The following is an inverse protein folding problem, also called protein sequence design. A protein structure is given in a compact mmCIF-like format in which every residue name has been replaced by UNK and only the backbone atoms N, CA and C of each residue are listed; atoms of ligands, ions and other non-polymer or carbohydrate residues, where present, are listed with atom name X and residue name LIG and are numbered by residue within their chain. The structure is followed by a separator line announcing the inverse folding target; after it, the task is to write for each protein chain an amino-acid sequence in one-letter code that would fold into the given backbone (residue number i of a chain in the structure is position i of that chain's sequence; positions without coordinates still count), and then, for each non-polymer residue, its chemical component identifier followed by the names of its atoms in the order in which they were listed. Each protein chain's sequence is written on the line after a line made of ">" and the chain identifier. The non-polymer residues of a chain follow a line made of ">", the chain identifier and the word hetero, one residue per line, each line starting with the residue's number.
data_IF_765757528651
#
_entry.id   IF_765757528651
#
_cell.length_a   1.000
_cell.length_b   1.000
_cell.length_c   1.000
_cell.angle_alpha   90.00
_cell.angle_beta   90.00
_cell.angle_gamma   90.00
#
_symmetry.space_group_name_H-M   'P 1'
#
loop_
_entity.id
_entity.type
_entity.pdbx_description
1 polymer ?
#
# COMPACT_ATOMS: atom_id res chain seq x y z
N UNK A 1 23.47 17.69 15.34
CA UNK A 1 22.20 17.91 15.23
C UNK A 1 21.94 16.76 14.20
N UNK A 2 21.40 15.61 14.84
CA UNK A 2 20.56 14.26 13.93
C UNK A 2 20.17 13.63 15.09
N UNK A 3 18.36 14.36 14.86
CA UNK A 3 17.45 14.04 15.91
C UNK A 3 16.05 14.00 15.08
N UNK A 4 15.71 12.94 15.23
CA UNK A 4 14.43 12.52 14.98
C UNK A 4 13.58 12.81 13.45
N UNK A 5 14.59 12.58 12.68
CA UNK A 5 13.40 12.24 10.98
C UNK A 5 12.58 10.87 11.58
N UNK A 6 12.87 9.76 12.32
CA UNK A 6 12.46 8.78 12.36
C UNK A 6 10.98 8.77 12.96
N UNK A 7 10.29 9.85 13.96
CA UNK A 7 9.32 9.65 14.77
C UNK A 7 8.34 10.70 13.55
N UNK A 8 8.56 10.93 12.84
CA UNK A 8 7.53 11.71 11.60
C UNK A 8 6.40 10.82 11.43
N UNK A 9 5.20 11.18 11.53
CA UNK A 9 4.18 11.05 10.87
C UNK A 9 4.80 11.26 9.20
N UNK A 10 3.92 9.89 8.27
CA UNK A 10 4.29 9.25 7.13
C UNK A 10 3.42 8.81 6.78
N UNK A 11 2.52 9.04 5.60
CA UNK A 11 2.02 7.88 4.86
C UNK A 11 2.90 7.47 3.88
N UNK A 12 2.51 5.96 4.11
CA UNK A 12 2.98 5.36 2.89
C UNK A 12 1.56 4.88 1.89
N UNK A 13 1.70 5.30 0.47
CA UNK A 13 0.60 5.21 -0.38
C UNK A 13 1.62 3.64 -1.16
N UNK A 14 0.79 2.32 -1.28
CA UNK A 14 0.73 1.35 -2.43
C UNK A 14 0.30 1.45 -3.42
N UNK A 15 0.21 1.61 -4.74
CA UNK A 15 -0.07 1.26 -5.47
C UNK A 15 -0.26 0.06 -6.64
N UNK A 16 -1.06 -0.82 -7.12
CA UNK A 16 -1.10 -1.88 -7.12
C UNK A 16 -2.20 -2.41 -8.46
N UNK A 17 -2.26 -3.15 -9.62
CA UNK A 17 -3.22 -3.52 -10.06
C UNK A 17 -4.25 -4.53 -9.32
N UNK A 18 -5.99 -4.98 -9.73
CA UNK A 18 -6.71 -5.22 -8.79
C UNK A 18 -6.11 -6.63 -8.91
N UNK A 19 -5.82 -7.32 -10.24
CA UNK A 19 -5.67 -8.72 -10.67
C UNK A 19 -3.95 -9.04 -9.88
N UNK A 20 -3.17 -7.63 -9.72
CA UNK A 20 -2.00 -8.48 -8.80
C UNK A 20 -2.54 -9.34 -8.12
N UNK A 21 -1.32 -10.32 -8.44
CA UNK A 21 -1.36 -11.75 -7.69
C UNK A 21 -0.16 -11.85 -7.46
N UNK A 22 0.36 -12.01 -5.53
CA UNK A 22 1.20 -12.20 -5.07
C UNK A 22 2.49 -13.02 -5.92
N UNK A 23 3.63 -12.64 -5.94
CA UNK A 23 4.50 -14.04 -7.26
C UNK A 23 4.61 -14.79 -6.07
N UNK A 24 4.95 -16.15 -6.63
CA UNK A 24 5.55 -17.35 -6.10
C UNK A 24 6.99 -17.40 -5.78
N UNK A 25 7.23 -17.53 -4.23
CA UNK A 25 8.59 -17.48 -3.52
C UNK A 25 8.52 -18.68 -3.32
N UNK A 26 9.18 -19.48 -3.24
CA UNK A 26 9.60 -20.66 -2.95
C UNK A 26 8.79 -21.90 -1.36
N UNK A 27 7.66 -20.84 -0.78
CA UNK A 27 6.32 -20.87 0.19
C UNK A 27 5.33 -21.38 -0.14
N UNK A 28 4.47 -21.16 -1.34
CA UNK A 28 3.27 -21.31 -1.46
C UNK A 28 3.24 -21.85 -3.12
N UNK A 29 3.28 -23.22 -3.25
CA UNK A 29 2.17 -23.58 -4.18
C UNK A 29 0.94 -24.31 -3.42
N UNK A 30 -0.36 -24.15 -4.08
CA UNK A 30 -1.25 -24.76 -4.02
C UNK A 30 -2.25 -23.73 -3.22
N UNK A 31 -2.84 -22.54 -3.63
CA UNK A 31 -4.38 -21.97 -3.72
C UNK A 31 -4.13 -20.87 -4.74
N UNK A 32 -5.54 -20.41 -5.46
CA UNK A 32 -5.84 -19.68 -6.10
C UNK A 32 -5.65 -18.40 -5.22
N UNK A 33 -4.56 -17.73 -5.67
CA UNK A 33 -3.90 -16.29 -4.37
C UNK A 33 -5.29 -15.30 -3.85
N UNK A 34 -5.15 -15.38 -2.95
CA UNK A 34 -6.39 -14.07 -2.80
C UNK A 34 -5.72 -13.10 -2.39
N UNK A 35 -6.95 -11.56 -3.04
CA UNK A 35 -6.40 -10.22 -3.77
C UNK A 35 -5.10 -9.97 -2.86
N UNK A 36 -4.34 -9.45 -3.62
CA UNK A 36 -2.76 -8.54 -3.13
C UNK A 36 -3.45 -7.85 -2.09
N UNK A 37 -4.62 -6.82 -1.75
CA UNK A 37 -4.75 -5.99 -1.21
C UNK A 37 -5.31 -6.93 0.26
N UNK A 38 -5.47 -8.02 0.35
CA UNK A 38 -6.56 -8.57 1.20
C UNK A 38 -5.15 -8.80 2.13
N UNK A 39 -4.00 -9.33 1.35
CA UNK A 39 -3.08 -10.37 2.00
C UNK A 39 -2.16 -8.89 2.40
N UNK A 40 -1.96 -7.72 1.80
CA UNK A 40 -1.40 -6.48 2.42
C UNK A 40 -2.05 -5.93 3.83
N UNK A 41 -3.60 -5.90 3.50
CA UNK A 41 -3.89 -5.51 4.84
C UNK A 41 -3.65 -6.41 6.23
N UNK A 42 -3.21 -7.88 5.64
CA UNK A 42 -3.40 -8.98 6.94
C UNK A 42 -1.56 -8.35 7.67
N UNK A 43 -0.93 -8.47 6.67
CA UNK A 43 0.75 -8.30 6.76
C UNK A 43 0.50 -6.66 7.40
N UNK A 44 0.13 -5.95 7.26
CA UNK A 44 0.17 -4.62 7.98
C UNK A 44 -0.77 -4.33 9.22
N UNK A 45 -1.27 -5.48 9.60
CA UNK A 45 -2.12 -5.53 10.77
C UNK A 45 -1.10 -6.05 11.50
N UNK A 46 -0.49 -7.19 11.18
CA UNK A 46 0.55 -7.89 11.97
C UNK A 46 2.35 -7.14 12.52
N UNK A 47 2.52 -6.30 11.49
CA UNK A 47 3.48 -5.64 11.58
C UNK A 47 3.05 -4.39 12.64
N UNK A 48 1.83 -4.40 13.05
CA UNK A 48 1.16 -3.15 14.22
C UNK A 48 1.39 -2.03 13.47
N UNK A 49 1.35 -1.68 12.05
CA UNK A 49 1.10 0.10 11.58
C UNK A 49 -0.11 0.43 12.42
N UNK A 50 -0.01 1.83 12.38
CA UNK A 50 -1.09 2.75 13.55
C UNK A 50 -2.25 2.58 12.55
N UNK A 51 -2.52 2.68 11.25
CA UNK A 51 -3.25 2.46 10.36
C UNK A 51 -3.44 2.82 9.43
N UNK A 52 -4.16 1.89 8.64
CA UNK A 52 -4.10 1.34 6.70
C UNK A 52 -5.76 1.40 6.60
N UNK A 53 -5.90 1.59 5.27
CA UNK A 53 -6.84 1.97 4.53
C UNK A 53 -6.84 1.58 3.02
N UNK A 54 -7.89 0.83 2.62
CA UNK A 54 -7.71 0.59 1.33
C UNK A 54 -8.76 1.89 0.50
N UNK A 55 -7.81 2.42 -0.40
CA UNK A 55 -8.91 3.64 -0.91
C UNK A 55 -9.65 3.25 -2.09
N UNK A 56 -11.10 3.45 -2.41
CA UNK A 56 -11.62 3.34 -3.59
C UNK A 56 -11.37 4.53 -4.01
N UNK A 57 -10.97 3.64 -6.07
CA UNK A 57 -10.63 4.41 -7.14
C UNK A 57 -11.80 4.40 -7.68
N UNK A 58 -12.32 5.46 -8.34
CA UNK A 58 -13.45 5.64 -8.85
C UNK A 58 -13.04 5.29 -10.71
N UNK A 59 -11.62 5.89 -10.85
CA UNK A 59 -10.93 6.09 -12.41
C UNK A 59 -9.53 6.00 -12.05
N UNK A 60 -8.58 5.59 -13.13
CA UNK A 60 -7.55 5.62 -13.31
C UNK A 60 -6.72 4.53 -14.15
N UNK A 61 -5.25 4.45 -13.69
CA UNK A 61 -4.67 4.17 -14.50
C UNK A 61 -2.73 3.87 -13.84
N UNK A 62 -2.43 3.47 -14.08
CA UNK A 62 -1.05 2.79 -13.63
C UNK A 62 0.12 2.79 -15.00
N UNK A 63 1.36 3.21 -14.68
CA UNK A 63 2.12 3.25 -16.57
C UNK A 63 2.09 2.37 -16.86
N UNK A 64 1.62 2.24 -18.15
CA UNK A 64 1.54 1.40 -18.91
C UNK A 64 0.37 0.22 -19.35
N UNK A 65 -0.37 1.06 -18.31
CA UNK A 65 -2.15 0.65 -18.54
C UNK A 65 -3.26 1.70 -19.00
N UNK A 66 -4.40 1.53 -19.63
CA UNK A 66 -5.19 2.56 -20.28
C UNK A 66 -6.01 3.04 -18.93
N UNK A 67 -6.59 4.05 -18.97
CA UNK A 67 -7.49 4.40 -17.67
C UNK A 67 -8.46 3.64 -17.95
N UNK A 68 -9.14 3.07 -16.52
CA UNK A 68 -9.93 2.39 -16.25
C UNK A 68 -10.91 3.25 -15.30
N UNK A 69 -12.66 2.58 -15.64
CA UNK A 69 -13.57 3.56 -14.50
C UNK A 69 -13.83 2.25 -14.03
N UNK A 70 -14.12 2.15 -12.23
CA UNK A 70 -14.45 0.92 -11.56
C UNK A 70 -16.13 1.15 -12.09
N UNK A 71 -16.19 -0.11 -12.61
CA UNK A 71 -17.64 -0.44 -13.06
C UNK A 71 -17.76 -2.23 -11.63
N UNK A 72 -19.13 -1.73 -10.82
CA UNK A 72 -19.20 -2.71 -9.93
C UNK A 72 -19.48 -4.34 -10.01
N UNK A 73 -19.85 -3.84 -11.80
CA UNK A 73 -20.45 -5.37 -12.40
C UNK A 73 -19.40 -5.93 -13.17
N UNK A 74 -18.56 -4.93 -13.65
CA UNK A 74 -16.98 -5.61 -14.34
C UNK A 74 -15.90 -4.59 -14.07
N UNK A 75 -15.39 -6.13 -13.06
CA UNK A 75 -13.94 -5.78 -12.49
C UNK A 75 -13.28 -6.10 -13.57
N UNK A 76 -12.67 -4.99 -13.96
CA UNK A 76 -11.30 -4.68 -14.51
C UNK A 76 -10.35 -5.40 -14.18
N UNK A 77 -9.77 -6.08 -14.59
CA UNK A 77 -8.35 -7.06 -13.81
C UNK A 77 -7.11 -6.35 -13.51
N UNK A 78 -7.57 -5.22 -14.49
CA UNK A 78 -5.93 -4.00 -14.26
C UNK A 78 -6.39 -2.82 -13.24
N UNK A 79 -7.70 -2.77 -12.84
CA UNK A 79 -8.19 -1.34 -12.14
C UNK A 79 -6.88 -1.14 -10.90
N UNK A 80 -6.92 0.20 -11.13
CA UNK A 80 -5.76 0.48 -10.12
C UNK A 80 -6.35 0.37 -8.31
N UNK A 81 -5.56 -0.30 -7.52
CA UNK A 81 -5.76 0.22 -6.33
C UNK A 81 -4.83 0.79 -5.24
N UNK A 82 -5.31 1.09 -4.01
CA UNK A 82 -4.36 1.45 -3.62
C UNK A 82 -4.73 1.39 -2.37
N UNK A 83 -3.33 1.45 -1.28
CA UNK A 83 -3.69 0.61 -0.06
C UNK A 83 -2.57 1.64 1.11
N UNK A 84 -2.93 2.54 1.56
CA UNK A 84 -2.27 3.41 2.87
C UNK A 84 -2.40 3.14 3.97
N UNK A 85 -1.08 3.15 3.97
CA UNK A 85 -0.46 3.22 5.51
C UNK A 85 0.28 4.60 5.82
N UNK A 86 -0.09 4.98 7.68
CA UNK A 86 0.04 5.39 8.22
C UNK A 86 0.96 5.10 9.34
N UNK A 87 1.54 5.80 10.28
CA UNK A 87 2.71 5.26 11.09
C UNK A 87 3.99 6.81 11.11
N UNK A 88 4.97 6.16 11.88
CA UNK A 88 6.41 6.87 11.93
C UNK A 88 7.43 6.45 10.70
N UNK A 89 8.14 7.09 10.16
CA UNK A 89 8.26 7.19 8.94
C UNK A 89 9.78 5.65 9.18
N UNK A 90 9.88 5.75 10.23
CA UNK A 90 11.04 4.65 10.50
C UNK A 90 10.42 3.49 10.37
N UNK A 91 9.11 3.22 11.39
CA UNK A 91 8.33 1.82 11.06
C UNK A 91 8.00 1.53 9.42
N UNK A 92 7.21 2.77 8.85
CA UNK A 92 6.93 2.16 7.02
C UNK A 92 8.53 2.04 6.65
N UNK A 93 9.67 2.34 6.66
CA UNK A 93 10.97 1.58 5.82
C UNK A 93 11.36 0.29 6.66
N UNK A 94 11.02 -0.01 7.51
CA UNK A 94 11.19 -0.93 7.96
C UNK A 94 10.19 -2.15 7.49
N UNK A 95 8.58 -1.80 7.33
CA UNK A 95 7.91 -2.29 6.81
C UNK A 95 8.36 -2.88 4.91
N UNK A 96 8.76 -1.19 4.65
CA UNK A 96 9.28 -1.69 3.06
C UNK A 96 10.50 -3.01 2.76
N UNK A 97 10.93 -3.14 3.65
CA UNK A 97 12.88 -3.44 3.40
C UNK A 97 12.07 -5.13 3.90
N UNK A 98 11.50 -5.32 5.03
CA UNK A 98 10.90 -6.91 5.46
C UNK A 98 10.06 -7.10 4.10
N UNK A 99 9.52 -6.44 3.56
CA UNK A 99 8.72 -7.12 2.34
C UNK A 99 8.73 -6.74 1.02
N UNK A 100 10.34 -6.45 0.80
CA UNK A 100 10.59 -5.44 -0.19
C UNK A 100 10.33 -6.66 -1.31
N UNK A 101 10.51 -8.19 -1.56
CA UNK A 101 10.34 -9.03 -2.23
C UNK A 101 8.65 -9.34 -3.03
N UNK A 102 8.02 -9.24 -1.62
CA UNK A 102 6.15 -8.88 -2.05
C UNK A 102 5.81 -7.58 -2.97
N UNK A 103 6.93 -6.70 -2.24
CA UNK A 103 6.34 -5.46 -2.99
C UNK A 103 7.07 -4.76 -4.41
N UNK A 104 7.72 -5.76 -5.16
CA UNK A 104 8.42 -5.97 -6.37
C UNK A 104 7.63 -5.07 -7.14
N UNK A 105 6.62 -5.60 -7.90
CA UNK A 105 5.65 -4.60 -8.18
C UNK A 105 4.49 -3.88 -7.74
N UNK A 106 4.73 -3.80 -6.76
CA UNK A 106 4.37 -2.26 -6.14
C UNK A 106 4.37 -0.56 -6.50
N UNK A 107 4.22 0.02 -5.99
CA UNK A 107 4.67 1.40 -6.41
C UNK A 107 4.26 1.91 -5.06
N UNK A 108 5.43 2.16 -4.16
CA UNK A 108 5.47 2.96 -2.74
C UNK A 108 5.51 3.75 -3.38
N UNK A 109 5.07 4.96 -2.43
CA UNK A 109 5.30 6.46 -2.48
C UNK A 109 5.23 7.14 -0.72
N UNK A 110 6.08 7.49 -0.42
CA UNK A 110 6.11 7.86 0.78
C UNK A 110 6.20 9.30 1.06
N UNK A 111 4.52 9.84 2.04
CA UNK A 111 4.48 11.41 1.39
C UNK A 111 4.81 11.92 3.12
N UNK A 112 5.61 12.75 3.23
CA UNK A 112 6.00 13.06 4.89
C UNK A 112 4.42 13.93 5.02
N UNK A 113 4.47 13.95 6.36
CA UNK A 113 2.96 14.65 6.67
C UNK A 113 3.71 15.41 7.82
N UNK A 114 2.35 16.61 7.67
CA UNK A 114 2.76 17.95 8.83
C UNK A 114 1.88 17.54 9.77
N UNK A 115 2.30 17.71 10.99
CA UNK A 115 0.61 17.83 11.49
C UNK A 115 0.13 19.38 11.78
N UNK A 116 -1.20 18.95 12.14
CA UNK A 116 -1.77 20.73 12.14
C UNK A 116 -1.24 21.65 13.04
N UNK A 117 -1.33 22.68 12.61
CA UNK A 117 -0.40 23.91 13.56
C UNK A 117 -1.60 23.74 15.02
N UNK A 118 -1.07 23.92 15.93
CA UNK A 118 -1.61 23.63 16.98
C UNK A 118 -2.84 25.46 17.36
N UNK A 119 -3.46 25.20 16.92
CA UNK A 119 -4.38 25.99 16.95
C UNK A 119 -5.91 25.50 16.26
N UNK A 120 -6.96 25.45 16.93
CA UNK A 120 -8.00 24.58 16.75
C UNK A 120 -8.27 23.41 16.29
N UNK A 121 -8.29 22.26 17.27
CA UNK A 121 -9.42 21.36 17.17
C UNK A 121 -9.79 20.90 18.66
#
# INVERSE_FOLDING_TARGET
>A
MTEHRQDRLTALQLYFPGASRARVTNFWHHLSAPALAQHLLKVVQNAKIEQVMLKPISAGYLPGHRISHHHPELGDMRHPQCLELLDTEGKLRTFLRDHADELRKVRAVLLLCELPLSEAL
#
